data_IF_774471414569
#
_entry.id   IF_774471414569
#
_cell.length_a   1.000
_cell.length_b   1.000
_cell.length_c   1.000
_cell.angle_alpha   90.00
_cell.angle_beta   90.00
_cell.angle_gamma   90.00
#
_symmetry.space_group_name_H-M   'P 1'
#
loop_
_entity.id
_entity.type
_entity.pdbx_description
1 polymer ?
#
# COMPACT_ATOMS: atom_id res chain seq x y z
N UNK A 1 21.10 -66.67 -6.33
CA UNK A 1 21.58 -65.50 -5.51
C UNK A 1 20.17 -64.77 -4.67
N UNK A 2 19.27 -65.42 -4.58
CA UNK A 2 17.81 -64.28 -4.12
C UNK A 2 17.31 -64.73 -2.61
N UNK A 3 18.03 -65.16 -1.59
CA UNK A 3 17.93 -65.05 -0.04
C UNK A 3 18.57 -64.02 0.64
N UNK A 4 19.06 -63.31 -0.04
CA UNK A 4 19.53 -62.11 0.86
C UNK A 4 18.38 -60.57 0.87
N UNK A 5 17.88 -60.45 0.05
CA UNK A 5 16.97 -59.76 -0.48
C UNK A 5 15.46 -59.76 0.14
N UNK A 6 15.02 -60.87 0.76
CA UNK A 6 13.47 -61.08 1.59
C UNK A 6 14.89 -61.20 3.01
N UNK A 7 15.26 -60.83 3.60
CA UNK A 7 16.13 -60.94 5.06
C UNK A 7 15.91 -58.93 5.15
N UNK A 8 16.17 -58.65 4.24
CA UNK A 8 16.92 -57.23 4.29
C UNK A 8 15.53 -56.30 3.75
N UNK A 9 14.10 -57.01 3.39
CA UNK A 9 12.63 -56.41 3.49
C UNK A 9 12.29 -56.35 4.66
N UNK A 10 12.81 -57.66 5.24
CA UNK A 10 12.18 -57.85 6.90
C UNK A 10 12.75 -56.73 7.80
N UNK A 11 14.05 -56.65 7.34
CA UNK A 11 14.84 -55.86 9.00
C UNK A 11 14.43 -54.84 8.93
N UNK A 12 13.80 -54.06 7.42
CA UNK A 12 13.40 -52.57 7.52
C UNK A 12 11.76 -52.08 8.03
N UNK A 13 11.09 -53.22 7.89
CA UNK A 13 9.89 -53.33 8.45
C UNK A 13 9.78 -53.31 10.11
N UNK A 14 10.55 -52.96 11.26
CA UNK A 14 10.42 -53.14 12.64
C UNK A 14 10.85 -52.14 13.05
N UNK A 15 10.94 -50.76 12.81
CA UNK A 15 11.94 -49.28 12.78
C UNK A 15 11.34 -48.16 12.87
N UNK A 16 9.87 -47.71 12.84
CA UNK A 16 9.75 -46.81 13.03
C UNK A 16 8.36 -47.31 14.62
N UNK A 17 9.06 -47.50 15.44
CA UNK A 17 8.41 -47.36 17.03
C UNK A 17 8.48 -45.94 16.70
N UNK A 18 7.22 -45.75 16.95
CA UNK A 18 6.13 -44.34 17.27
C UNK A 18 7.18 -43.83 18.38
N UNK A 19 7.85 -42.93 17.92
CA UNK A 19 9.15 -42.52 19.17
C UNK A 19 7.84 -41.29 19.40
N UNK A 20 6.86 -41.30 20.28
CA UNK A 20 6.01 -40.87 21.06
C UNK A 20 5.17 -41.76 22.12
N UNK A 21 6.11 -40.93 23.43
CA UNK A 21 5.09 -41.11 24.73
C UNK A 21 3.94 -40.83 24.22
N UNK A 22 3.26 -40.77 25.52
CA UNK A 22 2.07 -40.03 26.24
C UNK A 22 1.69 -38.45 25.74
N UNK A 23 1.41 -38.19 24.56
CA UNK A 23 1.21 -36.51 24.22
C UNK A 23 0.99 -35.72 25.40
N UNK A 24 1.33 -35.08 26.62
CA UNK A 24 0.76 -34.28 27.15
C UNK A 24 -0.45 -33.45 26.73
N UNK A 25 -1.66 -33.05 27.38
CA UNK A 25 -2.36 -32.32 26.95
C UNK A 25 -1.85 -30.96 26.08
N UNK A 26 -0.96 -30.15 26.78
CA UNK A 26 -0.08 -28.98 26.49
C UNK A 26 0.40 -29.16 25.33
N UNK A 27 1.42 -30.26 24.70
CA UNK A 27 1.68 -30.93 23.09
C UNK A 27 0.31 -30.96 22.29
N UNK A 28 -0.56 -31.32 22.96
CA UNK A 28 -1.29 -31.64 21.67
C UNK A 28 -2.16 -30.39 21.61
N UNK A 29 -2.02 -29.27 22.24
CA UNK A 29 -2.57 -28.25 22.07
C UNK A 29 -1.96 -27.39 21.09
N UNK A 30 -0.36 -27.13 21.63
CA UNK A 30 0.70 -26.68 20.54
C UNK A 30 0.54 -26.86 19.43
N UNK A 31 0.64 -28.12 19.02
CA UNK A 31 0.51 -28.87 17.59
C UNK A 31 -0.87 -28.17 17.03
N UNK A 32 -1.36 -28.40 17.83
CA UNK A 32 -3.48 -27.61 16.70
C UNK A 32 -3.03 -26.54 16.34
N UNK A 33 -2.53 -25.47 17.52
CA UNK A 33 -2.18 -24.14 17.06
C UNK A 33 -0.95 -24.00 16.03
N UNK A 34 -0.10 -24.83 16.11
CA UNK A 34 0.82 -24.80 14.81
C UNK A 34 0.13 -24.91 13.45
N UNK A 35 -0.47 -25.96 13.78
CA UNK A 35 -1.13 -25.94 12.30
C UNK A 35 -2.37 -25.38 11.76
N UNK A 36 -2.79 -24.81 13.20
CA UNK A 36 -4.21 -23.91 12.45
C UNK A 36 -3.21 -22.32 12.04
N UNK A 37 -1.80 -22.06 12.99
CA UNK A 37 -0.99 -20.71 12.17
C UNK A 37 -0.54 -20.87 10.94
N UNK A 38 -0.36 -22.16 10.35
CA UNK A 38 0.41 -22.55 9.20
C UNK A 38 -0.50 -22.87 8.30
N UNK A 39 -1.96 -23.19 8.45
CA UNK A 39 -2.86 -23.13 7.46
C UNK A 39 -3.11 -21.76 7.17
N UNK A 40 -3.30 -20.88 8.62
CA UNK A 40 -3.80 -19.64 7.64
C UNK A 40 -2.48 -18.42 7.36
N UNK A 41 -0.99 -19.16 7.52
CA UNK A 41 0.08 -18.43 6.50
C UNK A 41 -0.56 -19.38 4.95
N UNK A 42 -0.61 -20.20 5.03
CA UNK A 42 -0.49 -20.88 3.87
C UNK A 42 -1.80 -20.04 2.61
N UNK A 43 -3.21 -20.11 3.77
CA UNK A 43 -4.22 -19.37 2.98
C UNK A 43 -4.02 -17.98 2.63
N UNK A 44 -3.22 -16.96 3.30
CA UNK A 44 -2.60 -15.83 3.04
C UNK A 44 -1.77 -15.91 1.72
N UNK A 45 -1.07 -16.16 1.58
CA UNK A 45 -0.02 -16.58 1.20
C UNK A 45 -0.76 -17.27 -0.63
N UNK A 46 -1.71 -17.88 -0.41
CA UNK A 46 -1.97 -18.28 -1.53
C UNK A 46 -3.14 -16.78 -2.11
N UNK A 47 -3.62 -15.94 -1.51
CA UNK A 47 -4.42 -15.07 -1.31
C UNK A 47 -3.38 -14.21 -1.84
N UNK A 48 -2.14 -13.82 -1.45
CA UNK A 48 -1.26 -12.71 -2.30
C UNK A 48 -1.00 -13.27 -3.05
N UNK A 49 -0.68 -14.75 -3.76
CA UNK A 49 -0.12 -15.09 -4.75
C UNK A 49 -1.47 -14.68 -5.90
N UNK A 50 -2.92 -15.41 -5.81
CA UNK A 50 -4.36 -14.67 -6.46
C UNK A 50 -4.26 -12.93 -6.43
N UNK A 51 -3.44 -12.25 -5.75
CA UNK A 51 -3.97 -10.94 -6.00
C UNK A 51 -3.22 -10.16 -6.89
N UNK A 52 -1.80 -10.43 -6.87
CA UNK A 52 -0.78 -10.05 -7.74
C UNK A 52 -1.30 -10.14 -8.97
N UNK A 53 -1.89 -11.05 -10.10
CA UNK A 53 -2.24 -11.16 -11.47
C UNK A 53 -3.49 -10.11 -11.84
N UNK A 54 -4.35 -10.55 -10.54
CA UNK A 54 -5.34 -8.87 -10.26
C UNK A 54 -4.69 -7.80 -10.84
N UNK A 55 -3.79 -7.55 -9.89
CA UNK A 55 -3.36 -5.97 -10.07
C UNK A 55 -2.77 -5.65 -10.97
N UNK A 56 -2.06 -6.94 -12.54
CA UNK A 56 -1.70 -6.66 -13.42
C UNK A 56 -2.56 -6.57 -14.84
N UNK A 57 -3.83 -6.95 -14.26
CA UNK A 57 -4.61 -6.79 -15.01
C UNK A 57 -5.43 -5.40 -14.94
N UNK A 58 -6.09 -5.53 -13.82
CA UNK A 58 -6.73 -3.81 -13.37
C UNK A 58 -5.84 -2.48 -14.04
N UNK A 59 -4.31 -3.03 -13.56
CA UNK A 59 -3.54 -2.06 -14.41
C UNK A 59 -3.10 -1.49 -16.21
N UNK A 60 -3.58 -3.21 -16.70
CA UNK A 60 -3.67 -3.33 -18.42
C UNK A 60 -5.19 -2.59 -18.84
N UNK A 61 -6.38 -2.88 -18.10
CA UNK A 61 -7.67 -2.27 -18.12
C UNK A 61 -7.62 -0.82 -17.67
N UNK A 62 -6.80 0.05 -17.17
CA UNK A 62 -7.15 1.50 -17.12
C UNK A 62 -6.20 1.89 -18.26
N UNK A 63 -4.93 1.30 -18.86
CA UNK A 63 -4.20 1.58 -19.46
C UNK A 63 -4.91 1.91 -21.34
N UNK A 64 -5.80 0.56 -20.93
CA UNK A 64 -6.67 0.50 -21.96
C UNK A 64 -7.87 1.49 -22.06
N UNK A 65 -8.49 1.87 -20.99
CA UNK A 65 -9.57 2.72 -21.06
C UNK A 65 -8.76 4.52 -21.59
N UNK A 66 -7.94 4.51 -21.26
CA UNK A 66 -7.47 5.79 -21.48
C UNK A 66 -6.54 5.78 -23.02
N UNK A 67 -6.55 4.89 -23.45
CA UNK A 67 -6.31 4.60 -24.71
C UNK A 67 -7.50 4.47 -25.59
N UNK A 68 -8.30 4.35 -25.05
CA UNK A 68 -10.28 4.35 -25.69
C UNK A 68 -10.52 5.56 -25.87
N UNK A 69 -10.55 6.11 -24.68
CA UNK A 69 -10.89 7.58 -24.37
C UNK A 69 -10.29 8.62 -25.32
N UNK A 70 -8.89 8.21 -25.85
CA UNK A 70 -8.11 9.34 -26.62
C UNK A 70 -8.79 9.09 -27.81
N UNK A 71 -8.76 7.67 -28.47
CA UNK A 71 -9.40 7.53 -29.52
C UNK A 71 -10.58 7.87 -29.94
N UNK A 72 -11.90 7.86 -28.79
CA UNK A 72 -13.17 8.37 -28.94
C UNK A 72 -13.22 9.79 -28.92
N UNK A 73 -12.25 10.32 -28.30
CA UNK A 73 -12.36 11.92 -28.28
C UNK A 73 -11.65 12.37 -29.90
N UNK A 74 -10.93 12.19 -30.29
CA UNK A 74 -10.11 12.10 -31.88
C UNK A 74 -11.69 12.03 -32.81
N UNK A 75 -12.52 11.01 -32.69
CA UNK A 75 -13.36 10.54 -33.52
C UNK A 75 -14.77 11.87 -32.94
N UNK A 76 -14.92 11.91 -32.00
CA UNK A 76 -16.06 13.23 -31.52
C UNK A 76 -15.40 14.55 -31.93
N UNK A 77 -13.77 15.08 -32.13
CA UNK A 77 -13.82 16.35 -32.47
C UNK A 77 -13.54 15.90 -34.26
N UNK A 78 -13.76 15.22 -34.60
CA UNK A 78 -13.69 14.76 -36.48
C UNK A 78 -15.17 15.10 -36.50
N UNK A 79 -16.34 14.61 -36.30
CA UNK A 79 -17.60 14.36 -35.95
C UNK A 79 -18.19 15.94 -36.03
N UNK A 80 -17.40 16.28 -35.01
CA UNK A 80 -17.79 17.64 -34.44
C UNK A 80 -17.45 18.65 -35.41
N UNK A 81 -16.28 18.29 -36.04
CA UNK A 81 -15.78 19.40 -37.17
C UNK A 81 -16.35 19.44 -38.35
N UNK A 82 -16.75 17.95 -38.57
CA UNK A 82 -17.49 17.41 -39.92
C UNK A 82 -19.07 18.15 -40.01
N UNK A 83 -19.91 18.02 -38.62
CA UNK A 83 -20.51 18.91 -38.43
C UNK A 83 -21.18 20.20 -38.75
N UNK A 84 -19.85 21.34 -38.13
CA UNK A 84 -19.66 22.26 -38.45
C UNK A 84 -19.31 22.92 -40.14
N UNK A 85 -18.99 22.19 -40.60
CA UNK A 85 -18.67 22.17 -41.80
C UNK A 85 -19.85 21.93 -42.69
N UNK A 86 -20.77 20.94 -42.29
CA UNK A 86 -21.71 20.53 -42.92
C UNK A 86 -23.07 21.25 -43.07
N UNK A 87 -22.95 21.67 -41.35
CA UNK A 87 -24.45 22.49 -41.10
C UNK A 87 -24.03 24.15 -40.20
N UNK A 88 -23.31 25.07 -41.20
CA UNK A 88 -22.43 25.96 -40.47
C UNK A 88 -23.64 26.90 -39.34
N UNK A 89 -24.70 27.08 -39.72
CA UNK A 89 -25.90 27.52 -38.79
C UNK A 89 -26.74 27.15 -37.98
N UNK A 90 -26.47 25.62 -37.54
CA UNK A 90 -27.01 24.81 -36.97
C UNK A 90 -26.23 24.63 -35.38
N UNK A 91 -26.77 24.31 -34.21
CA UNK A 91 -25.79 23.93 -33.30
C UNK A 91 -25.85 22.30 -33.14
N UNK A 92 -24.65 21.90 -32.59
CA UNK A 92 -24.10 20.41 -32.97
C UNK A 92 -24.90 19.93 -31.47
N UNK A 93 -25.03 18.73 -31.85
CA UNK A 93 -25.34 17.95 -30.41
C UNK A 93 -24.82 17.88 -29.70
N UNK A 94 -25.30 17.49 -28.55
CA UNK A 94 -24.91 18.27 -26.73
C UNK A 94 -24.26 16.89 -26.63
N UNK A 95 -24.17 16.05 -27.23
CA UNK A 95 -22.66 14.95 -27.08
C UNK A 95 -21.69 15.28 -27.78
N UNK A 96 -21.61 15.62 -28.87
CA UNK A 96 -20.28 16.26 -29.45
C UNK A 96 -19.97 17.52 -28.70
N UNK A 97 -20.46 18.20 -28.13
CA UNK A 97 -20.26 18.99 -27.52
C UNK A 97 -19.22 19.29 -25.95
N UNK A 98 -19.81 17.46 -25.47
CA UNK A 98 -19.14 17.15 -24.35
C UNK A 98 -17.73 16.19 -24.54
N UNK A 99 -16.51 16.77 -23.87
CA UNK A 99 -15.31 15.96 -23.82
C UNK A 99 -15.43 14.53 -23.44
N UNK A 100 -14.59 14.07 -24.02
CA UNK A 100 -14.41 12.54 -23.23
C UNK A 100 -13.07 12.75 -22.71
N UNK A 101 -13.06 12.86 -21.32
CA UNK A 101 -11.97 12.89 -20.68
C UNK A 101 -11.17 11.30 -20.39
N UNK A 102 -9.54 11.50 -20.60
CA UNK A 102 -8.84 10.62 -20.22
C UNK A 102 -8.77 10.45 -18.81
N UNK A 103 -9.26 8.47 -18.25
CA UNK A 103 -9.02 8.45 -16.88
C UNK A 103 -7.84 8.76 -16.27
N UNK A 104 -6.86 9.02 -17.17
CA UNK A 104 -5.59 8.86 -16.70
C UNK A 104 -5.68 11.17 -16.12
N UNK A 105 -6.11 11.74 -16.70
CA UNK A 105 -6.08 13.08 -17.08
C UNK A 105 -7.03 13.21 -15.26
N UNK A 106 -7.94 12.67 -15.22
CA UNK A 106 -9.16 12.54 -14.53
C UNK A 106 -8.30 12.51 -13.00
N UNK A 107 -7.01 11.59 -12.79
CA UNK A 107 -6.37 10.85 -11.67
C UNK A 107 -5.68 12.05 -11.53
N UNK A 108 -4.65 12.41 -12.20
CA UNK A 108 -3.76 13.29 -11.90
C UNK A 108 -4.76 14.53 -11.58
N UNK A 109 -5.51 15.36 -12.15
CA UNK A 109 -5.82 16.22 -11.37
C UNK A 109 -6.72 15.68 -10.13
N UNK A 110 -7.11 15.04 -9.39
CA UNK A 110 -7.74 14.24 -8.42
C UNK A 110 -6.79 14.41 -7.35
N UNK A 111 -5.18 14.19 -7.64
CA UNK A 111 -4.03 13.97 -6.92
C UNK A 111 -3.22 15.12 -7.19
N UNK A 112 -3.45 16.60 -7.95
CA UNK A 112 -3.29 17.39 -7.90
C UNK A 112 -3.87 18.28 -6.80
N UNK A 113 -5.06 18.04 -6.80
CA UNK A 113 -6.19 18.64 -5.50
C UNK A 113 -6.00 17.81 -4.24
N UNK A 114 -6.15 17.14 -4.17
CA UNK A 114 -5.50 16.61 -3.33
C UNK A 114 -4.34 16.93 -2.40
N UNK A 115 -3.39 17.26 -3.33
CA UNK A 115 -2.01 17.94 -2.61
C UNK A 115 -1.99 19.56 -2.64
N UNK A 116 -3.02 20.26 -2.76
CA UNK A 116 -3.32 22.11 -3.32
C UNK A 116 -4.19 21.71 -1.75
N UNK A 117 -4.87 20.59 -1.30
CA UNK A 117 -5.95 20.59 -0.12
C UNK A 117 -4.88 20.67 0.84
N UNK A 118 -3.89 19.29 0.51
CA UNK A 118 -2.85 19.02 1.89
C UNK A 118 -1.98 20.68 2.16
N UNK A 119 -1.39 21.08 1.01
CA UNK A 119 -0.64 22.34 1.11
C UNK A 119 -1.78 23.48 2.58
N UNK A 120 -3.14 23.97 1.44
CA UNK A 120 -3.73 24.28 2.02
C UNK A 120 -4.10 24.56 3.77
N UNK A 121 -4.04 23.36 4.48
CA UNK A 121 -4.16 22.93 5.58
C UNK A 121 -2.91 22.81 6.71
N UNK A 122 -1.42 22.83 5.31
CA UNK A 122 -0.41 23.38 6.53
C UNK A 122 -0.39 24.51 6.80
N UNK A 123 -0.62 25.34 5.41
CA UNK A 123 -0.24 26.70 5.85
C UNK A 123 -1.75 27.76 6.99
N UNK A 124 -3.15 26.79 6.91
CA UNK A 124 -4.05 27.14 7.56
C UNK A 124 -3.82 26.51 9.13
N UNK A 125 -3.20 25.17 9.50
CA UNK A 125 -2.64 24.85 10.66
C UNK A 125 -1.68 25.67 11.37
N UNK A 126 -0.91 26.47 10.86
CA UNK A 126 0.14 27.21 11.29
C UNK A 126 1.55 26.43 11.87
N UNK A 127 1.13 25.08 11.66
CA UNK A 127 2.89 24.53 12.02
C UNK A 127 3.98 24.17 11.23
N UNK A 128 5.10 25.45 12.06
CA UNK A 128 5.91 25.09 11.89
C UNK A 128 6.70 24.23 12.09
N UNK A 129 7.09 23.84 10.57
CA UNK A 129 8.08 22.41 11.16
C UNK A 129 9.30 22.53 11.85
N UNK A 130 9.61 22.28 12.86
CA UNK A 130 10.48 22.31 13.53
C UNK A 130 11.73 21.99 13.58
N UNK A 131 11.87 21.12 12.13
CA UNK A 131 12.94 20.62 11.55
C UNK A 131 14.54 21.08 11.47
N UNK A 132 14.50 22.92 11.79
CA UNK A 132 15.60 23.41 11.31
C UNK A 132 15.86 24.49 12.49
N UNK A 133 15.23 24.46 13.92
CA UNK A 133 16.03 24.62 15.31
C UNK A 133 17.29 24.40 15.23
N UNK A 134 18.62 24.98 14.62
CA UNK A 134 19.65 24.69 14.92
C UNK A 134 19.68 25.48 16.56
N UNK A 135 19.76 24.25 17.62
CA UNK A 135 20.09 24.93 18.90
C UNK A 135 21.25 25.22 18.81
N UNK A 136 21.81 26.52 18.32
CA UNK A 136 23.40 26.77 18.59
C UNK A 136 23.97 26.42 19.80
N UNK A 137 24.87 25.62 19.59
CA UNK A 137 26.38 25.18 20.39
C UNK A 137 26.51 26.50 21.77
N UNK A 138 25.91 26.15 22.19
CA UNK A 138 26.07 26.80 23.98
C UNK A 138 27.58 26.45 24.31
N UNK A 139 28.67 27.24 23.51
CA UNK A 139 30.04 27.24 24.11
C UNK A 139 30.02 27.62 25.51
N UNK A 140 30.56 27.55 26.93
CA UNK A 140 30.79 28.09 27.87
C UNK A 140 31.28 26.68 28.91
N UNK A 141 32.64 26.64 28.80
CA UNK A 141 33.55 26.14 29.70
C UNK A 141 32.99 27.38 30.69
N UNK A 142 33.42 26.62 32.07
CA UNK A 142 34.01 27.06 33.69
C UNK A 142 32.64 27.99 33.96
N UNK A 143 32.90 28.37 35.44
CA UNK A 143 33.47 27.79 36.50
C UNK A 143 32.12 27.44 37.53
N UNK A 144 32.38 26.79 38.69
CA UNK A 144 31.84 26.57 39.94
C UNK A 144 32.07 27.89 40.47
N UNK A 145 31.06 28.08 41.84
CA UNK A 145 30.83 29.04 42.96
C UNK A 145 29.88 29.96 42.95
N UNK A 146 29.28 29.66 44.16
CA UNK A 146 28.64 30.58 45.01
C UNK A 146 27.20 31.18 44.85
N UNK A 147 26.69 30.68 45.78
CA UNK A 147 25.36 31.48 46.70
C UNK A 147 25.20 32.99 46.04
N UNK A 148 24.37 33.92 45.90
CA UNK A 148 23.41 34.23 46.95
C UNK A 148 22.00 34.77 46.48
N UNK A 149 20.92 35.10 47.05
CA UNK A 149 19.71 34.46 47.36
C UNK A 149 19.27 36.29 47.18
N UNK A 150 17.94 35.92 46.48
CA UNK A 150 16.95 37.30 46.92
C UNK A 150 15.72 36.49 46.50
N UNK A 151 14.79 35.72 47.62
CA UNK A 151 13.36 35.55 47.84
C UNK A 151 12.52 36.56 47.79
N UNK A 152 11.96 36.78 46.94
CA UNK A 152 10.66 38.09 46.91
C UNK A 152 9.77 38.03 47.85
N UNK A 153 9.78 38.76 48.97
CA UNK A 153 8.95 38.67 50.42
C UNK A 153 7.55 39.42 50.31
N UNK A 154 6.61 39.65 48.67
CA UNK A 154 5.99 39.90 48.72
C UNK A 154 4.78 38.77 48.08
N UNK A 155 5.28 37.03 48.65
CA UNK A 155 4.56 36.38 47.94
C UNK A 155 3.51 35.58 48.89
N UNK A 156 3.03 36.51 49.59
CA UNK A 156 1.65 36.36 50.42
C UNK A 156 1.00 37.59 50.86
#
# INVERSE_FOLDING_TARGET
MVMTEQRQRKVRSRKSIQKGGAITVEQARKKIHEKTVKEEVREEAKKKKERKPMLGIEYKLQLRAGIDARRAERVRKRELLEFQRSNPDTEPLRELLQAIIDPDVERRRREEEEELQRQLAVEESGFVDFTGLDYGTIDSASDNESLDGNIDPNLF
#
